data_IF_482574915039
#
_entry.id   IF_482574915039
#
_cell.length_a   1.000
_cell.length_b   1.000
_cell.length_c   1.000
_cell.angle_alpha   90.00
_cell.angle_beta   90.00
_cell.angle_gamma   90.00
#
_symmetry.space_group_name_H-M   'P 1'
#
loop_
_entity.id
_entity.type
_entity.pdbx_description
1 polymer ?
#
# COMPACT_ATOMS: atom_id res chain seq x y z
N UNK A 1 29.31 -5.58 11.44
CA UNK A 1 27.75 -6.14 11.84
C UNK A 1 26.91 -5.46 12.10
N UNK A 2 26.98 -4.59 13.40
CA UNK A 2 25.74 -3.67 13.69
C UNK A 2 24.81 -3.11 12.50
N UNK A 3 25.76 -2.07 11.91
CA UNK A 3 25.13 -0.96 10.72
C UNK A 3 23.98 -1.83 9.90
N UNK A 4 24.19 -3.06 9.26
CA UNK A 4 23.79 -3.58 8.37
C UNK A 4 22.29 -4.06 8.88
N UNK A 5 22.70 -4.44 10.20
CA UNK A 5 20.79 -5.17 11.35
C UNK A 5 20.44 -4.33 11.28
N UNK A 6 20.55 -2.71 11.33
CA UNK A 6 20.22 -1.58 12.07
C UNK A 6 18.82 -1.45 10.55
N UNK A 7 19.83 -1.06 9.34
CA UNK A 7 18.88 -0.75 8.10
C UNK A 7 18.23 -2.03 7.56
N UNK A 8 18.22 -3.38 7.52
CA UNK A 8 17.39 -4.19 7.13
C UNK A 8 16.22 -4.51 8.45
N UNK A 9 16.09 -4.15 9.90
CA UNK A 9 15.31 -3.55 11.05
C UNK A 9 14.25 -2.47 10.06
N UNK A 10 14.75 -1.23 9.61
CA UNK A 10 13.75 -0.24 9.42
C UNK A 10 13.48 -0.93 7.48
N UNK A 11 13.35 -1.79 7.11
CA UNK A 11 13.10 -2.11 5.94
C UNK A 11 11.53 -2.86 6.09
N UNK A 12 11.64 -3.11 7.29
CA UNK A 12 10.66 -4.38 7.53
C UNK A 12 9.46 -3.81 8.87
N UNK A 13 10.42 -2.68 9.57
CA UNK A 13 9.22 -2.08 10.69
C UNK A 13 9.36 -0.79 10.51
N UNK A 14 8.04 -0.03 10.91
CA UNK A 14 8.52 1.65 11.09
C UNK A 14 9.51 1.98 12.43
N UNK A 15 10.15 2.79 11.84
CA UNK A 15 10.62 3.51 12.77
C UNK A 15 10.57 3.26 14.24
N UNK A 16 9.49 3.66 14.83
CA UNK A 16 8.90 4.16 15.85
C UNK A 16 8.79 2.56 16.43
N UNK A 17 8.45 1.53 16.04
CA UNK A 17 8.54 0.22 16.47
C UNK A 17 9.40 -0.78 16.12
N UNK A 18 10.67 -0.19 15.72
CA UNK A 18 11.64 -0.36 15.78
C UNK A 18 12.65 -0.28 17.09
N UNK A 19 12.57 0.86 17.30
CA UNK A 19 13.22 1.54 18.65
C UNK A 19 12.26 0.99 19.67
N UNK A 20 11.41 0.88 20.10
CA UNK A 20 10.80 0.09 20.92
C UNK A 20 10.94 -1.19 21.58
N UNK A 21 11.24 -2.43 20.50
CA UNK A 21 11.60 -3.29 20.20
C UNK A 21 13.08 -3.66 20.92
N UNK A 22 13.91 -2.84 20.12
CA UNK A 22 15.14 -2.73 21.21
C UNK A 22 15.58 -2.04 22.37
N UNK A 23 14.25 -1.73 22.82
CA UNK A 23 14.21 -1.33 24.09
C UNK A 23 13.91 -2.40 25.11
N UNK A 24 13.86 -3.79 24.60
CA UNK A 24 13.29 -4.76 25.18
C UNK A 24 11.45 -5.13 25.15
N UNK A 25 11.32 -4.04 24.71
CA UNK A 25 9.80 -4.44 23.91
C UNK A 25 9.05 -5.36 23.57
N UNK A 26 8.06 -6.35 24.23
CA UNK A 26 7.87 -7.66 23.18
C UNK A 26 6.22 -7.77 22.84
N UNK A 27 5.55 -7.18 23.22
CA UNK A 27 3.94 -6.80 23.02
C UNK A 27 4.04 -5.05 22.45
N UNK A 28 4.53 -5.32 21.32
CA UNK A 28 3.90 -3.44 20.62
C UNK A 28 2.52 -3.63 20.18
N UNK A 29 1.73 -3.09 20.64
CA UNK A 29 0.28 -2.77 20.18
C UNK A 29 -0.29 -1.28 20.27
N UNK A 30 -0.59 -0.55 19.19
CA UNK A 30 -0.82 0.69 19.00
C UNK A 30 -2.11 1.15 19.00
N UNK A 31 -3.05 1.95 19.68
CA UNK A 31 -4.54 2.27 19.05
C UNK A 31 -4.65 2.81 18.59
N UNK A 32 -5.11 3.19 17.28
CA UNK A 32 -6.22 4.24 17.12
C UNK A 32 -7.05 4.65 17.42
N UNK A 33 -7.64 5.69 17.49
CA UNK A 33 -8.78 5.84 17.59
C UNK A 33 -10.27 6.05 16.56
N UNK A 34 -9.38 6.99 15.44
CA UNK A 34 -10.03 7.61 14.50
C UNK A 34 -9.04 6.97 13.11
N UNK A 35 -9.80 5.97 11.89
CA UNK A 35 -8.72 6.00 10.77
C UNK A 35 -9.75 5.64 9.70
N UNK A 36 -9.32 5.58 8.30
CA UNK A 36 -10.23 5.22 7.22
C UNK A 36 -9.18 4.55 6.15
N UNK A 37 -9.70 3.30 6.37
CA UNK A 37 -9.06 1.98 5.55
C UNK A 37 -9.83 1.93 4.36
N UNK A 38 -8.64 1.52 3.26
CA UNK A 38 -8.72 0.84 1.44
C UNK A 38 -8.30 -0.05 1.76
N UNK A 39 -9.20 -0.85 1.16
CA UNK A 39 -9.03 -2.12 0.82
C UNK A 39 -9.56 -2.51 -0.77
N UNK A 40 -8.50 -2.91 -1.58
CA UNK A 40 -8.78 -3.10 -3.50
C UNK A 40 -8.57 -4.44 -3.60
N UNK A 41 -9.35 -5.05 -4.51
CA UNK A 41 -8.65 -5.95 -5.24
C UNK A 41 -9.23 -6.39 -6.49
N UNK A 42 -8.00 -6.87 -7.66
CA UNK A 42 -8.10 -6.66 -9.01
C UNK A 42 -8.93 -7.58 -9.57
N UNK A 43 -9.93 -7.33 -10.08
CA UNK A 43 -10.96 -8.26 -10.89
C UNK A 43 -10.64 -8.95 -12.20
N UNK A 44 -10.45 -10.30 -12.00
CA UNK A 44 -10.02 -11.29 -13.20
C UNK A 44 -8.58 -11.03 -13.22
N UNK A 45 -7.50 -10.59 -12.19
CA UNK A 45 -6.14 -11.20 -11.86
C UNK A 45 -5.91 -12.63 -12.30
N UNK A 46 -7.09 -13.20 -11.26
CA UNK A 46 -6.43 -14.94 -10.86
C UNK A 46 -6.44 -15.55 -12.41
N UNK A 47 -7.52 -15.00 -13.58
CA UNK A 47 -7.46 -15.39 -14.77
C UNK A 47 -6.30 -15.09 -15.55
N UNK A 48 -5.83 -13.78 -15.11
CA UNK A 48 -4.73 -13.40 -16.11
C UNK A 48 -3.13 -13.87 -15.71
N UNK A 49 -3.49 -14.10 -14.21
CA UNK A 49 -2.11 -14.73 -13.87
C UNK A 49 -1.65 -15.78 -14.49
N UNK A 50 -3.07 -16.79 -14.70
CA UNK A 50 -2.69 -18.39 -15.37
C UNK A 50 -2.40 -18.11 -16.70
N UNK A 51 -2.30 -17.19 -17.87
CA UNK A 51 -1.74 -16.86 -19.00
C UNK A 51 -0.89 -15.96 -19.40
N UNK A 52 -0.32 -15.21 -18.69
CA UNK A 52 0.53 -14.49 -18.58
C UNK A 52 1.97 -14.71 -18.17
N UNK A 53 2.99 -14.58 -19.04
CA UNK A 53 4.71 -15.20 -18.01
C UNK A 53 4.58 -14.36 -17.18
N UNK A 54 5.51 -15.00 -16.19
CA UNK A 54 6.07 -14.43 -15.24
C UNK A 54 6.19 -13.17 -14.83
N UNK A 55 7.12 -12.77 -16.07
CA UNK A 55 7.71 -11.70 -16.15
C UNK A 55 6.80 -10.59 -16.39
N UNK A 56 5.65 -11.00 -17.24
CA UNK A 56 4.81 -9.49 -17.31
C UNK A 56 3.77 -9.20 -16.92
N UNK A 57 3.47 -10.37 -15.82
CA UNK A 57 2.45 -9.88 -14.96
C UNK A 57 3.39 -9.00 -13.55
N UNK A 58 4.31 -9.61 -13.48
CA UNK A 58 5.42 -8.86 -12.50
C UNK A 58 4.82 -7.24 -13.18
N UNK A 59 5.69 -7.22 -13.98
CA UNK A 59 5.54 -5.18 -15.15
C UNK A 59 4.58 -5.31 -14.43
N UNK A 60 2.90 -5.80 -14.87
CA UNK A 60 1.48 -4.99 -14.78
C UNK A 60 1.76 -4.88 -13.00
N UNK A 61 1.61 -5.78 -12.20
CA UNK A 61 1.91 -5.51 -10.76
C UNK A 61 2.88 -4.14 -9.97
N UNK A 62 3.87 -4.26 -11.05
CA UNK A 62 4.79 -2.83 -10.47
C UNK A 62 4.51 -1.75 -10.94
N UNK A 63 3.49 -1.71 -12.49
CA UNK A 63 3.29 -0.16 -12.67
C UNK A 63 1.76 0.45 -12.12
N UNK A 64 1.26 -1.21 -11.45
CA UNK A 64 -0.30 -0.80 -10.50
C UNK A 64 0.25 -0.34 -9.40
N UNK A 65 1.05 -0.71 -8.52
CA UNK A 65 1.72 -0.37 -6.94
C UNK A 65 1.96 0.61 -7.11
N UNK A 66 3.25 0.77 -8.17
CA UNK A 66 4.30 2.31 -8.17
C UNK A 66 2.97 3.34 -7.94
N UNK A 67 2.18 3.30 -8.74
CA UNK A 67 1.11 4.27 -8.88
C UNK A 67 0.56 4.61 -7.72
N UNK A 68 0.02 3.52 -6.96
CA UNK A 68 -0.39 3.76 -5.77
C UNK A 68 -0.02 4.48 -5.10
N UNK A 69 1.36 3.55 -4.67
CA UNK A 69 2.38 3.72 -4.11
C UNK A 69 2.54 5.48 -3.82
N UNK A 70 2.67 6.11 -5.18
CA UNK A 70 2.58 7.59 -5.88
C UNK A 70 1.66 8.22 -5.12
N UNK A 71 0.54 7.67 -5.31
CA UNK A 71 -1.03 8.78 -4.20
C UNK A 71 -0.88 8.52 -3.08
N UNK A 72 -0.66 7.62 -2.61
CA UNK A 72 -0.21 7.04 -0.60
C UNK A 72 0.61 8.21 -0.63
N UNK A 73 1.77 8.63 -0.89
CA UNK A 73 2.86 9.70 -0.52
C UNK A 73 2.18 11.18 -0.76
N UNK A 74 1.35 11.01 -1.69
CA UNK A 74 0.48 12.50 -2.05
C UNK A 74 -0.32 12.92 -1.19
N UNK A 75 -1.19 11.60 -1.00
CA UNK A 75 -2.20 11.94 0.23
C UNK A 75 -2.23 11.51 1.94
N UNK A 76 -0.94 11.35 2.03
CA UNK A 76 -0.07 11.07 3.44
C UNK A 76 -1.30 9.80 4.21
N UNK A 77 -1.13 8.56 3.06
CA UNK A 77 -2.16 7.40 4.02
C UNK A 77 -0.27 6.53 3.79
N UNK A 78 -0.47 5.77 4.98
CA UNK A 78 -0.05 4.72 5.35
C UNK A 78 -0.18 3.44 4.10
N UNK A 79 0.70 2.68 3.40
CA UNK A 79 0.75 1.98 2.65
C UNK A 79 0.71 0.45 4.01
N UNK A 80 -0.13 -0.19 4.04
CA UNK A 80 0.01 -1.20 5.16
C UNK A 80 0.98 -2.80 4.43
N UNK A 81 0.30 -3.56 3.08
CA UNK A 81 0.64 -4.29 2.69
C UNK A 81 0.37 -4.45 1.24
N UNK A 82 0.66 -4.94 0.21
CA UNK A 82 -0.20 -5.81 -1.03
C UNK A 82 -0.17 -7.25 -0.08
N UNK A 83 -1.59 -7.97 -0.89
CA UNK A 83 -2.19 -9.13 -0.36
C UNK A 83 -2.20 -9.89 -1.76
N UNK A 84 -1.13 -10.53 -2.83
CA UNK A 84 -1.32 -10.67 -4.18
C UNK A 84 -1.77 -9.53 -5.04
N UNK A 85 -2.76 -9.51 -5.34
CA UNK A 85 -3.52 -8.81 -5.95
C UNK A 85 -4.26 -7.35 -5.78
N UNK A 86 -4.49 -7.47 -4.26
CA UNK A 86 -4.77 -6.90 -3.12
C UNK A 86 -4.05 -5.28 -3.06
N UNK A 87 -4.72 -4.63 -2.71
CA UNK A 87 -3.96 -3.63 -1.68
C UNK A 87 -4.41 -2.64 -0.68
N UNK A 88 -3.88 -2.56 0.49
CA UNK A 88 -4.36 -2.38 1.89
C UNK A 88 -3.41 -1.33 2.28
N UNK A 89 -4.14 -0.11 2.36
CA UNK A 89 -3.85 1.43 3.09
C UNK A 89 -4.63 2.14 4.02
N UNK A 90 -4.43 2.79 4.99
CA UNK A 90 -4.90 3.53 6.04
C UNK A 90 -4.38 4.54 6.09
N UNK A 91 -5.67 5.65 6.24
CA UNK A 91 -5.37 7.05 6.33
C UNK A 91 -5.59 7.32 8.31
N UNK A 92 -4.92 7.98 8.76
CA UNK A 92 -5.52 8.69 9.90
C UNK A 92 -4.16 8.08 11.19
N UNK A 93 -3.37 7.23 10.59
CA UNK A 93 -2.52 6.45 11.38
C UNK A 93 -1.38 7.21 12.04
N UNK A 94 0.21 6.79 10.62
CA UNK A 94 1.33 7.18 11.21
C UNK A 94 1.66 8.45 10.23
N UNK A 95 1.33 8.23 9.23
CA UNK A 95 1.49 9.23 7.77
C UNK A 95 1.14 10.66 8.54
N UNK A 96 -0.27 11.01 8.85
CA UNK A 96 -0.80 11.79 8.98
C UNK A 96 -2.09 11.37 9.97
N UNK A 97 -2.21 12.19 11.32
CA UNK A 97 -3.30 11.86 12.58
C UNK A 97 -4.52 12.91 12.38
N UNK A 98 -4.63 13.65 11.30
CA UNK A 98 -5.29 14.36 10.79
C UNK A 98 -6.18 14.20 10.23
N UNK A 99 -8.22 15.13 11.17
CA UNK A 99 -8.99 14.52 11.02
C UNK A 99 -9.47 14.21 9.43
N UNK A 100 -8.90 15.04 8.34
CA UNK A 100 -9.47 14.79 7.20
C UNK A 100 -9.10 13.71 6.84
N UNK A 101 -8.84 12.71 7.11
CA UNK A 101 -8.14 10.91 6.94
C UNK A 101 -9.22 11.02 5.91
N UNK A 102 -10.46 10.99 6.15
CA UNK A 102 -11.40 10.18 5.24
C UNK A 102 -11.50 10.96 4.05
N UNK A 103 -11.97 12.32 4.08
CA UNK A 103 -11.29 13.10 2.84
C UNK A 103 -10.60 12.35 2.06
N UNK A 104 -9.07 12.64 2.63
CA UNK A 104 -8.01 12.41 2.02
C UNK A 104 -8.12 10.98 1.08
N UNK A 105 -8.84 9.87 1.99
CA UNK A 105 -9.12 8.29 1.15
C UNK A 105 -9.80 8.75 0.24
N UNK A 106 -10.82 9.11 0.08
CA UNK A 106 -12.02 9.27 -1.25
C UNK A 106 -11.09 10.02 -2.28
N UNK A 107 -10.13 11.03 -1.91
CA UNK A 107 -9.95 11.35 -3.09
C UNK A 107 -8.86 10.75 -3.71
N UNK A 108 -8.02 10.47 -2.90
CA UNK A 108 -7.01 8.55 -3.23
C UNK A 108 -7.77 7.96 -3.86
N UNK A 109 -8.96 7.47 -3.66
CA UNK A 109 -9.69 6.51 -4.24
C UNK A 109 -10.33 7.39 -5.49
N UNK A 110 -10.62 8.29 -5.90
CA UNK A 110 -11.13 8.89 -7.27
C UNK A 110 -9.68 8.55 -8.19
N UNK A 111 -8.38 8.96 -7.26
CA UNK A 111 -7.36 9.20 -8.48
C UNK A 111 -6.64 7.67 -8.86
N UNK A 112 -6.67 6.62 -7.47
CA UNK A 112 -6.90 4.93 -8.05
C UNK A 112 -7.90 5.01 -9.18
N UNK A 113 -8.90 5.00 -8.97
CA UNK A 113 -9.80 4.86 -10.56
C UNK A 113 -9.61 5.56 -11.45
N UNK A 114 -9.52 6.73 -11.71
CA UNK A 114 -9.17 7.53 -12.53
C UNK A 114 -7.79 6.93 -13.60
N UNK A 115 -6.34 6.48 -12.80
CA UNK A 115 -5.10 5.39 -13.47
C UNK A 115 -6.15 4.45 -13.71
N UNK A 116 -6.52 3.48 -13.33
CA UNK A 116 -6.92 2.38 -13.66
C UNK A 116 -7.84 2.00 -14.71
N UNK A 117 -9.06 3.20 -14.57
CA UNK A 117 -9.22 3.76 -15.95
C UNK A 117 -8.72 3.75 -17.31
N UNK A 118 -7.86 4.67 -16.97
CA UNK A 118 -6.72 4.52 -18.58
C UNK A 118 -5.70 3.78 -18.49
N UNK A 119 -5.46 2.99 -17.29
CA UNK A 119 -4.73 1.76 -17.32
C UNK A 119 -4.98 0.71 -18.65
N UNK A 120 -6.48 0.90 -17.86
CA UNK A 120 -7.66 -0.40 -18.48
C UNK A 120 -7.77 -0.12 -20.19
N UNK A 121 -7.46 1.06 -20.56
CA UNK A 121 -7.73 1.43 -21.56
C UNK A 121 -6.51 1.21 -22.48
N UNK A 122 -5.77 1.16 -22.22
CA UNK A 122 -4.40 1.45 -22.87
C UNK A 122 -3.85 0.39 -23.14
N UNK A 123 -3.92 -0.73 -21.97
CA UNK A 123 -3.24 -2.37 -22.22
C UNK A 123 -4.56 -3.08 -22.17
N UNK A 124 -5.63 -3.08 -22.73
CA UNK A 124 -6.85 -3.23 -23.22
C UNK A 124 -7.40 -4.71 -21.79
N UNK A 125 -7.35 -3.84 -20.46
CA UNK A 125 -7.21 -5.16 -19.41
C UNK A 125 -8.54 -4.63 -18.67
N UNK A 126 -9.32 -5.40 -17.88
CA UNK A 126 -10.18 -5.18 -17.08
C UNK A 126 -10.22 -5.28 -15.59
N UNK A 127 -9.47 -4.38 -15.06
CA UNK A 127 -9.15 -4.67 -13.75
C UNK A 127 -9.75 -3.95 -12.37
N UNK A 128 -10.93 -3.27 -12.71
CA UNK A 128 -12.07 -2.91 -12.30
C UNK A 128 -13.25 -3.00 -13.29
#
# INVERSE_FOLDING_TARGET
MRRKSEELLLNILPLPVAIRLKQGETSICEKFNDVTVFFSDMVGFTVMSSIMSPNELIVLLNDIVHNFDHLTEKYYIDKIKTIGDAYFCVAGAHASRASDHTERMVKFAIDIFGFLHNFNKDKGKRLI
#
